data_IF_638432559783
#
_entry.id   IF_638432559783
#
_cell.length_a   1.000
_cell.length_b   1.000
_cell.length_c   1.000
_cell.angle_alpha   90.00
_cell.angle_beta   90.00
_cell.angle_gamma   90.00
#
_symmetry.space_group_name_H-M   'P 1'
#
loop_
_entity.id
_entity.type
_entity.pdbx_description
1 polymer ?
#
# COMPACT_ATOMS: atom_id res chain seq x y z
N UNK A 1 -0.63 17.85 -16.45
CA UNK A 1 -1.07 17.37 -15.28
C UNK A 1 -1.71 16.38 -15.59
N UNK A 2 -1.13 15.14 -15.97
CA UNK A 2 -1.70 13.56 -16.14
C UNK A 2 -3.14 13.37 -15.58
N UNK A 3 -4.26 13.08 -16.13
CA UNK A 3 -5.36 12.20 -14.95
C UNK A 3 -5.27 10.90 -14.40
N UNK A 4 -5.53 10.68 -13.59
CA UNK A 4 -5.13 9.32 -12.87
C UNK A 4 -6.16 9.34 -12.29
N UNK A 5 -6.55 7.61 -12.69
CA UNK A 5 -7.49 6.76 -12.17
C UNK A 5 -7.43 5.52 -10.55
N UNK A 6 -7.89 6.46 -9.81
CA UNK A 6 -7.81 5.06 -8.49
C UNK A 6 -8.92 4.09 -8.25
N UNK A 7 -8.17 3.08 -8.00
CA UNK A 7 -9.12 2.13 -7.59
C UNK A 7 -8.80 1.52 -6.40
N UNK A 8 -10.46 2.49 -5.59
CA UNK A 8 -10.54 2.68 -4.25
C UNK A 8 -11.65 1.97 -3.70
N UNK A 9 -12.08 1.75 -2.41
CA UNK A 9 -13.29 1.12 -1.57
C UNK A 9 -12.89 -0.06 -0.66
N UNK A 10 -11.82 -0.27 -0.87
CA UNK A 10 -11.09 -1.36 -0.02
C UNK A 10 -10.14 -1.12 0.75
N UNK A 11 -10.41 -0.40 2.13
CA UNK A 11 -11.31 -0.08 2.57
C UNK A 11 -11.79 1.67 2.21
N UNK A 12 -12.93 2.12 2.05
CA UNK A 12 -13.11 3.35 1.84
C UNK A 12 -12.17 4.35 2.87
N UNK A 13 -12.01 4.14 4.17
CA UNK A 13 -11.08 5.07 4.23
C UNK A 13 -9.99 5.38 4.29
N UNK A 14 -9.09 4.32 4.15
CA UNK A 14 -8.29 4.10 3.23
C UNK A 14 -8.19 4.84 2.03
N UNK A 15 -9.00 5.23 1.15
CA UNK A 15 -9.09 5.79 -0.04
C UNK A 15 -9.11 7.17 0.10
N UNK A 16 -10.52 7.96 1.62
CA UNK A 16 -9.86 8.92 1.35
C UNK A 16 -8.89 9.41 1.94
N UNK A 17 -7.79 8.95 2.53
CA UNK A 17 -5.95 9.23 3.19
C UNK A 17 -5.32 9.36 1.73
N UNK A 18 -5.94 8.25 0.64
CA UNK A 18 -5.35 8.71 -0.71
C UNK A 18 -5.64 9.76 -1.32
N UNK A 19 -7.03 10.09 -1.55
CA UNK A 19 -7.43 11.33 -2.06
C UNK A 19 -6.58 12.69 -1.35
N UNK A 20 -6.89 12.61 -0.47
CA UNK A 20 -6.23 13.84 1.17
C UNK A 20 -4.89 13.83 0.87
N UNK A 21 -3.95 12.83 0.83
CA UNK A 21 -2.54 12.78 0.55
C UNK A 21 -2.26 13.10 -0.81
N UNK A 22 -2.86 12.83 -1.51
CA UNK A 22 -2.12 13.13 -3.33
C UNK A 22 -2.60 14.87 -3.76
N UNK A 23 -3.73 15.74 -2.97
CA UNK A 23 -4.43 16.80 -2.94
C UNK A 23 -3.51 17.59 -2.16
N UNK A 24 -3.12 16.96 -1.23
CA UNK A 24 -2.06 17.88 -0.32
C UNK A 24 -0.58 17.92 -0.93
N UNK A 25 -0.06 16.73 -1.45
CA UNK A 25 1.01 16.65 -2.00
C UNK A 25 1.51 17.83 -3.78
N UNK A 26 0.02 17.54 -3.95
CA UNK A 26 0.23 18.46 -5.53
C UNK A 26 0.28 19.76 -5.36
N UNK A 27 -1.20 20.42 -4.34
CA UNK A 27 -0.90 21.35 -3.65
C UNK A 27 0.80 22.43 -3.07
N UNK A 28 1.54 21.33 -2.27
CA UNK A 28 2.64 21.91 -1.76
C UNK A 28 3.29 21.80 -2.83
N UNK A 29 2.80 21.10 -4.17
CA UNK A 29 4.09 21.38 -5.40
C UNK A 29 4.11 22.38 -5.99
N UNK A 30 2.42 22.83 -6.44
CA UNK A 30 2.73 24.01 -7.40
C UNK A 30 1.73 24.73 -7.00
N UNK A 31 1.46 25.19 -5.22
CA UNK A 31 1.31 26.28 -4.42
C UNK A 31 -0.46 26.76 -5.11
N UNK A 32 -0.98 27.61 -4.68
CA UNK A 32 -2.26 28.52 -4.97
C UNK A 32 -3.51 27.28 -4.55
N UNK A 33 -3.96 27.41 -5.43
CA UNK A 33 -5.68 26.44 -5.02
C UNK A 33 -5.73 24.86 -6.08
N UNK A 34 -4.00 24.67 -6.52
CA UNK A 34 -3.98 23.43 -7.19
C UNK A 34 -4.70 22.16 -6.39
N UNK A 35 -5.14 21.44 -7.42
CA UNK A 35 -5.57 19.59 -6.81
C UNK A 35 -4.96 18.89 -7.66
N UNK A 36 -5.24 17.49 -7.43
CA UNK A 36 -4.82 16.52 -7.86
C UNK A 36 -6.28 16.14 -8.87
N UNK A 37 -5.54 16.11 -10.68
CA UNK A 37 -6.76 15.66 -11.12
C UNK A 37 -7.18 14.20 -11.30
N UNK A 38 -7.66 13.53 -11.27
CA UNK A 38 -8.28 12.06 -10.67
C UNK A 38 -9.42 11.48 -10.60
N UNK A 39 -9.97 10.44 -11.08
CA UNK A 39 -11.60 10.07 -10.63
C UNK A 39 -11.25 8.62 -10.09
N UNK A 40 -11.98 8.73 -8.80
CA UNK A 40 -11.89 7.54 -8.38
C UNK A 40 -13.37 6.48 -8.12
N UNK A 41 -12.99 5.34 -9.15
CA UNK A 41 -13.48 4.34 -8.72
C UNK A 41 -13.44 3.36 -7.38
N UNK A 42 -14.59 3.62 -6.40
CA UNK A 42 -15.38 2.66 -5.11
C UNK A 42 -15.82 2.15 -5.18
N UNK A 43 -15.41 0.89 -4.86
CA UNK A 43 -16.27 -0.39 -4.78
C UNK A 43 -16.79 -0.66 -3.53
N UNK A 44 -17.35 -1.39 -3.58
CA UNK A 44 -18.29 -2.46 -1.99
C UNK A 44 -17.20 -3.36 -1.87
N UNK A 45 -16.77 -2.98 -0.53
CA UNK A 45 -15.86 -3.74 0.42
C UNK A 45 -16.06 -4.88 0.98
N UNK A 46 -17.29 -5.13 1.29
CA UNK A 46 -18.42 -6.51 1.52
C UNK A 46 -17.99 -7.32 -0.09
N UNK A 47 -18.27 -7.09 -0.85
CA UNK A 47 -18.26 -7.89 -2.36
C UNK A 47 -16.92 -8.34 -2.07
N UNK A 48 -15.50 -7.41 -2.47
CA UNK A 48 -14.20 -8.10 -2.48
C UNK A 48 -13.73 -8.42 -1.33
N UNK A 49 -14.33 -7.97 0.05
CA UNK A 49 -14.15 -9.24 1.20
C UNK A 49 -14.63 -10.85 1.04
N UNK A 50 -15.39 -10.52 0.67
CA UNK A 50 -16.35 -11.62 0.61
C UNK A 50 -15.65 -12.59 -0.58
N UNK A 51 -15.05 -12.43 -1.36
CA UNK A 51 -14.34 -12.83 -2.36
C UNK A 51 -13.07 -13.24 -1.98
N UNK A 52 -12.36 -12.59 -1.01
CA UNK A 52 -11.07 -12.61 -0.47
C UNK A 52 -11.26 -13.87 0.47
N UNK A 53 -12.15 -14.17 1.19
CA UNK A 53 -12.66 -15.06 2.33
C UNK A 53 -12.41 -16.03 1.84
N UNK A 54 -13.11 -16.74 0.38
CA UNK A 54 -13.54 -16.96 -0.54
C UNK A 54 -12.55 -17.73 -1.35
N UNK A 55 -11.24 -17.05 -0.79
CA UNK A 55 -9.92 -17.19 -2.02
C UNK A 55 -10.34 -17.18 -3.07
N UNK A 56 -11.14 -15.97 -3.87
CA UNK A 56 -11.53 -16.49 -5.09
C UNK A 56 -10.94 -14.98 -5.62
N UNK A 57 -9.61 -14.97 -5.85
CA UNK A 57 -8.81 -13.92 -6.77
C UNK A 57 -8.98 -14.10 -8.19
N UNK A 58 -9.31 -14.80 -9.00
CA UNK A 58 -9.74 -14.57 -10.09
C UNK A 58 -10.84 -13.80 -10.39
N UNK A 59 -12.12 -13.89 -9.49
CA UNK A 59 -12.89 -12.43 -9.69
C UNK A 59 -12.59 -11.17 -9.50
N UNK A 60 -11.80 -11.16 -7.88
CA UNK A 60 -11.29 -9.74 -7.82
C UNK A 60 -10.74 -9.20 -9.23
N UNK A 61 -10.08 -10.47 -9.53
CA UNK A 61 -9.11 -9.72 -10.99
C UNK A 61 -9.72 -9.40 -11.94
N UNK A 62 -10.68 -10.03 -12.55
CA UNK A 62 -11.35 -10.16 -13.52
C UNK A 62 -12.32 -8.25 -13.17
N UNK A 63 -12.58 -8.45 -12.14
CA UNK A 63 -13.39 -6.94 -11.38
C UNK A 63 -12.67 -6.25 -11.38
N UNK A 64 -11.52 -5.95 -10.98
CA UNK A 64 -10.59 -4.88 -11.09
C UNK A 64 -9.83 -4.79 -12.56
N UNK A 65 -9.91 -5.76 -13.49
CA UNK A 65 -9.54 -5.03 -14.72
C UNK A 65 -10.53 -4.38 -16.06
N UNK A 66 -11.97 -4.76 -15.10
CA UNK A 66 -13.35 -3.94 -15.92
C UNK A 66 -13.02 -2.84 -15.23
N UNK A 67 -12.47 -2.77 -14.45
CA UNK A 67 -12.48 -1.01 -13.82
C UNK A 67 -11.45 -0.60 -14.43
N UNK A 68 -10.53 -0.97 -14.27
CA UNK A 68 -9.06 0.05 -14.79
C UNK A 68 -9.30 0.24 -16.52
N UNK A 69 -10.48 -0.70 -17.01
CA UNK A 69 -10.64 -0.43 -18.29
C UNK A 69 -11.49 0.87 -18.55
N UNK A 70 -12.70 0.71 -17.51
CA UNK A 70 -13.82 1.91 -17.38
C UNK A 70 -12.59 3.23 -16.81
N UNK A 71 -12.07 3.05 -16.14
CA UNK A 71 -11.38 4.08 -15.84
C UNK A 71 -10.40 4.89 -16.86
N UNK A 72 -9.69 3.88 -17.83
CA UNK A 72 -8.95 4.29 -18.78
C UNK A 72 -9.86 4.49 -19.78
N UNK A 73 -11.03 4.40 -20.31
CA UNK A 73 -12.19 4.57 -21.20
C UNK A 73 -12.46 6.39 -20.74
N UNK A 74 -12.55 6.53 -19.74
CA UNK A 74 -12.49 8.18 -18.67
C UNK A 74 -11.85 9.41 -19.21
N UNK A 75 -10.10 8.45 -19.59
CA UNK A 75 -9.22 8.97 -20.14
C UNK A 75 -8.21 9.05 -18.77
N UNK A 76 -8.25 7.99 -17.98
CA UNK A 76 -6.94 8.26 -17.06
C UNK A 76 -5.59 7.67 -17.93
N UNK A 77 -4.64 8.24 -17.40
CA UNK A 77 -3.01 8.31 -17.54
C UNK A 77 -2.65 7.09 -17.28
N UNK A 78 -2.99 6.65 -15.71
CA UNK A 78 -2.13 6.22 -14.67
C UNK A 78 -3.21 5.32 -13.51
N UNK A 79 -2.91 4.49 -13.19
CA UNK A 79 -4.06 3.63 -12.48
C UNK A 79 -3.37 3.72 -11.10
N UNK A 80 -3.72 3.92 -10.20
CA UNK A 80 -3.24 3.49 -8.52
C UNK A 80 -4.25 2.71 -8.03
N UNK A 81 -3.68 1.27 -7.13
CA UNK A 81 -4.59 0.41 -6.48
C UNK A 81 -4.59 1.32 -5.07
N UNK A 82 -5.32 1.68 -4.37
CA UNK A 82 -4.96 1.77 -3.17
C UNK A 82 -5.72 1.17 -1.84
N UNK A 83 -4.57 0.12 -2.56
CA UNK A 83 -4.82 -1.39 -1.12
C UNK A 83 -3.49 -1.78 -1.68
N UNK A 84 -2.95 -2.23 -0.68
CA UNK A 84 -1.83 -3.14 -0.62
C UNK A 84 -1.94 -4.80 -1.20
N UNK A 85 -2.99 -4.82 -0.08
CA UNK A 85 -3.17 -6.11 -0.88
C UNK A 85 -3.52 -6.64 -2.44
N UNK A 86 -4.52 -5.80 -2.78
CA UNK A 86 -4.51 -5.51 -4.58
C UNK A 86 -3.69 -5.65 -5.22
N UNK A 87 -2.62 -5.48 -4.73
CA UNK A 87 -1.41 -5.44 -5.69
C UNK A 87 -1.15 -6.91 -5.86
N UNK A 88 -1.63 -8.09 -5.45
CA UNK A 88 -1.75 -9.33 -5.59
C UNK A 88 -2.19 -9.80 -6.86
N UNK A 89 -2.99 -8.92 -7.75
CA UNK A 89 -3.74 -8.72 -8.97
C UNK A 89 -2.62 -8.03 -9.97
N UNK A 90 -2.01 -7.00 -9.55
CA UNK A 90 -1.12 -6.07 -10.18
C UNK A 90 -0.54 -6.55 -11.41
N UNK A 91 0.29 -7.67 -11.13
CA UNK A 91 1.09 -8.00 -12.76
C UNK A 91 -0.10 -9.09 -13.96
N UNK A 92 -1.68 -9.07 -13.24
CA UNK A 92 -2.38 -9.66 -14.37
C UNK A 92 -2.63 -8.66 -14.96
N UNK A 93 -3.03 -7.26 -14.31
CA UNK A 93 -3.93 -6.01 -14.36
C UNK A 93 -2.40 -5.12 -15.28
N UNK A 94 -1.15 -5.43 -15.36
CA UNK A 94 -0.32 -4.96 -15.99
C UNK A 94 0.12 -5.47 -17.21
N UNK A 95 -0.37 -7.05 -17.37
CA UNK A 95 -0.53 -7.49 -18.99
C UNK A 95 -1.41 -7.36 -19.81
N UNK A 96 -2.42 -6.50 -19.31
CA UNK A 96 -3.69 -6.19 -19.94
C UNK A 96 -4.18 -4.66 -20.03
N UNK A 97 -3.52 -3.72 -19.13
CA UNK A 97 -3.75 -2.60 -19.04
C UNK A 97 -2.80 -1.49 -20.55
N UNK A 98 -3.54 -0.49 -20.74
CA UNK A 98 -3.30 0.00 -21.84
C UNK A 98 -2.27 1.27 -21.37
N UNK A 99 -2.53 1.54 -20.19
CA UNK A 99 -1.82 2.76 -19.25
C UNK A 99 -1.37 2.13 -17.71
N UNK A 100 0.04 2.81 -17.72
CA UNK A 100 1.14 2.34 -16.37
C UNK A 100 0.29 2.39 -14.81
N UNK A 101 0.89 0.97 -14.64
CA UNK A 101 0.02 0.72 -12.97
C UNK A 101 1.05 1.63 -11.64
N UNK A 102 0.91 2.53 -11.40
CA UNK A 102 1.84 2.76 -10.28
C UNK A 102 2.20 2.12 -9.12
N UNK A 103 3.05 1.24 -9.18
CA UNK A 103 2.81 0.09 -8.12
C UNK A 103 3.76 0.20 -6.78
N UNK A 104 2.69 0.14 -5.62
CA UNK A 104 3.19 0.76 -4.74
C UNK A 104 4.16 -0.27 -4.23
N UNK A 105 5.11 -1.53 -4.46
CA UNK A 105 5.87 -1.87 -4.11
C UNK A 105 7.28 -1.44 -4.57
N UNK A 106 6.86 -1.75 -5.77
CA UNK A 106 7.88 -0.70 -6.60
C UNK A 106 8.51 0.16 -6.22
N UNK A 107 7.35 1.92 -6.13
CA UNK A 107 7.65 3.04 -5.58
C UNK A 107 8.22 2.83 -4.14
N UNK A 108 7.75 1.56 -3.46
CA UNK A 108 8.78 1.62 -1.83
C UNK A 108 9.76 0.85 -2.22
N UNK A 109 10.11 -0.07 -2.96
CA UNK A 109 11.34 -0.52 -2.81
C UNK A 109 12.08 0.63 -3.66
N UNK A 110 12.15 1.42 -4.57
CA UNK A 110 12.95 2.50 -4.93
C UNK A 110 13.30 3.70 -3.39
N UNK A 111 12.54 3.55 -3.08
CA UNK A 111 12.29 4.55 -1.74
C UNK A 111 13.56 3.94 -0.56
N UNK A 112 13.55 2.46 -0.63
CA UNK A 112 14.08 1.51 0.58
C UNK A 112 15.34 1.89 -0.35
N UNK A 113 15.67 1.80 -1.45
CA UNK A 113 17.41 1.74 -2.23
C UNK A 113 17.78 3.03 -1.99
N UNK A 114 17.19 4.29 -2.13
CA UNK A 114 17.68 5.35 -1.62
C UNK A 114 18.42 5.83 -0.13
N UNK A 115 17.35 4.60 0.72
CA UNK A 115 18.23 4.79 1.84
C UNK A 115 19.48 3.57 2.01
N UNK A 116 19.99 3.30 0.88
CA UNK A 116 20.98 1.79 0.64
C UNK A 116 20.92 0.75 1.79
N UNK A 117 19.40 0.39 1.90
CA UNK A 117 18.94 -0.17 2.85
C UNK A 117 18.78 -1.51 1.92
N UNK A 118 19.30 -3.05 2.29
CA UNK A 118 19.23 -4.18 1.34
C UNK A 118 18.74 -5.30 2.41
N UNK A 119 17.78 -4.95 3.85
CA UNK A 119 16.85 -6.30 4.39
C UNK A 119 15.88 -5.43 5.38
N UNK A 120 15.31 -5.66 4.75
CA UNK A 120 13.21 -4.82 5.48
C UNK A 120 12.56 -5.85 5.78
N UNK A 121 11.88 -5.31 7.25
CA UNK A 121 11.33 -5.93 7.71
C UNK A 121 9.73 -5.25 7.15
N UNK A 122 8.77 -6.21 6.74
CA UNK A 122 7.91 -6.18 6.61
C UNK A 122 6.15 -6.53 7.31
N UNK A 123 5.12 -5.22 7.86
CA UNK A 123 4.29 -5.25 8.23
C UNK A 123 3.45 -4.79 7.03
N UNK A 124 2.27 -5.64 7.76
CA UNK A 124 0.53 -5.55 6.69
C UNK A 124 -0.42 -6.50 7.21
N UNK A 125 -1.32 -6.66 6.57
CA UNK A 125 -2.35 -7.61 6.61
C UNK A 125 -1.77 -9.17 6.28
N UNK A 126 -2.70 -9.71 7.18
CA UNK A 126 -2.07 -11.23 6.76
C UNK A 126 -1.66 -11.63 5.31
N UNK A 127 -2.56 -11.48 4.68
CA UNK A 127 -2.28 -11.56 3.22
C UNK A 127 -1.30 -10.75 2.72
N UNK A 128 -0.76 -9.81 3.01
CA UNK A 128 0.51 -9.09 2.78
C UNK A 128 1.66 -9.44 3.22
N UNK A 129 1.66 -10.70 4.32
CA UNK A 129 2.96 -10.62 5.00
C UNK A 129 2.93 -12.21 4.26
N UNK A 130 2.02 -12.89 4.19
CA UNK A 130 2.26 -14.53 4.46
C UNK A 130 2.33 -14.63 2.48
N UNK A 131 1.56 -13.84 1.54
CA UNK A 131 1.60 -13.92 0.69
C UNK A 131 2.92 -13.89 -0.19
N UNK A 132 2.96 -14.94 -1.31
CA UNK A 132 4.40 -14.50 -1.71
C UNK A 132 4.57 -13.09 -3.23
N UNK A 133 3.35 -12.33 -3.32
CA UNK A 133 3.31 -11.42 -4.26
C UNK A 133 4.32 -10.30 -3.76
N UNK A 134 3.93 -9.71 -2.63
CA UNK A 134 4.90 -8.53 -2.31
C UNK A 134 6.16 -9.13 -2.17
N UNK A 135 6.61 -10.06 -1.06
CA UNK A 135 8.14 -11.00 -1.11
C UNK A 135 8.63 -10.99 -2.46
N UNK A 136 8.02 -12.02 -3.07
CA UNK A 136 9.27 -11.98 -4.32
C UNK A 136 9.26 -10.72 -5.66
N UNK A 137 8.02 -9.87 -5.35
CA UNK A 137 8.70 -8.25 -6.41
C UNK A 137 9.60 -7.78 -5.85
N UNK A 138 9.77 -7.23 -4.13
CA UNK A 138 10.92 -6.70 -3.67
C UNK A 138 11.90 -7.85 -4.14
N UNK A 139 11.95 -9.02 -4.02
CA UNK A 139 13.18 -9.98 -3.91
C UNK A 139 13.62 -10.00 -5.83
N UNK A 140 13.15 -10.03 -6.39
CA UNK A 140 13.05 -10.62 -7.50
C UNK A 140 13.56 -9.37 -8.63
N UNK A 141 12.23 -8.53 -8.46
CA UNK A 141 12.77 -7.62 -9.38
C UNK A 141 13.44 -5.97 -8.56
N UNK A 142 13.55 -6.38 -7.46
CA UNK A 142 14.80 -4.67 -6.49
C UNK A 142 15.89 -5.58 -5.65
N UNK A 143 15.52 -7.31 -5.80
CA UNK A 143 17.19 -7.50 -5.02
C UNK A 143 16.84 -7.06 -3.52
N UNK A 144 15.71 -6.95 -2.70
CA UNK A 144 15.65 -6.85 -1.87
C UNK A 144 15.62 -8.24 -0.42
N UNK A 145 16.13 -8.14 0.66
CA UNK A 145 15.96 -9.39 1.57
C UNK A 145 14.59 -9.11 2.44
N UNK A 146 13.57 -9.70 2.27
CA UNK A 146 12.25 -9.35 3.23
C UNK A 146 12.01 -9.91 4.50
N UNK A 147 12.25 -9.42 5.00
CA UNK A 147 11.75 -10.11 6.50
C UNK A 147 10.44 -10.08 7.03
N UNK A 148 9.60 -11.18 7.55
CA UNK A 148 8.46 -11.35 8.27
C UNK A 148 8.35 -11.74 8.86
N UNK A 149 7.77 -11.54 10.07
CA UNK A 149 6.97 -11.99 11.45
C UNK A 149 7.10 -12.94 11.82
N UNK A 150 6.59 -13.79 12.85
CA UNK A 150 6.54 -15.48 12.73
C UNK A 150 4.99 -15.13 12.94
N UNK A 151 4.07 -16.27 12.38
CA UNK A 151 3.11 -16.89 12.40
C UNK A 151 2.35 -16.24 13.61
N UNK A 152 2.37 -16.56 14.87
CA UNK A 152 1.59 -15.98 15.66
C UNK A 152 1.70 -14.26 16.02
N UNK A 153 2.79 -13.82 15.28
CA UNK A 153 3.10 -11.98 15.46
C UNK A 153 2.36 -11.50 14.37
N UNK A 154 2.34 -11.93 13.08
CA UNK A 154 1.48 -12.16 11.95
C UNK A 154 -0.09 -12.16 12.33
N UNK A 155 -0.91 -13.04 13.25
CA UNK A 155 -1.85 -13.15 13.50
C UNK A 155 -1.83 -11.97 14.37
N UNK A 156 -1.39 -11.59 15.35
CA UNK A 156 -1.45 -10.86 16.45
C UNK A 156 -1.83 -9.17 15.61
N UNK A 157 -0.66 -8.98 14.50
CA UNK A 157 -0.66 -7.53 13.55
C UNK A 157 -2.25 -7.59 12.89
N UNK A 158 -2.58 -8.81 12.17
CA UNK A 158 -3.96 -8.80 11.60
C UNK A 158 -5.17 -8.65 12.56
N UNK A 159 -4.62 -9.07 13.71
CA UNK A 159 -5.94 -9.01 14.55
C UNK A 159 -6.43 -7.46 14.87
N UNK A 160 -5.19 -6.74 14.77
CA UNK A 160 -5.11 -5.28 15.65
C UNK A 160 -5.69 -4.67 14.40
N UNK A 161 -4.85 -4.25 13.07
CA UNK A 161 -5.86 -4.38 11.71
C UNK A 161 -6.95 -4.01 11.98
N UNK A 162 -7.71 -4.74 11.84
CA UNK A 162 -9.07 -5.28 11.17
C UNK A 162 -9.69 -5.04 12.90
N UNK A 163 -9.44 -5.19 14.00
CA UNK A 163 -10.60 -5.24 15.00
C UNK A 163 -10.14 -3.55 16.07
N UNK A 164 -9.19 -3.17 14.99
CA UNK A 164 -8.83 -1.94 16.45
C UNK A 164 -8.66 -0.37 15.11
N UNK A 165 -7.69 -0.51 14.97
CA UNK A 165 -7.08 0.59 13.91
C UNK A 165 -7.97 1.09 12.35
N UNK A 166 -8.49 -0.25 12.07
CA UNK A 166 -10.09 0.14 10.60
C UNK A 166 -11.17 0.76 11.61
N UNK A 167 -11.08 1.01 12.62
CA UNK A 167 -12.38 1.88 13.25
C UNK A 167 -11.64 3.33 14.21
N UNK A 168 -10.39 3.40 13.55
CA UNK A 168 -9.32 4.16 14.07
C UNK A 168 -9.30 4.71 15.69
N UNK A 169 -9.56 3.18 16.52
CA UNK A 169 -8.73 2.88 17.65
C UNK A 169 -7.36 2.80 18.19
N UNK A 170 -6.69 3.14 18.49
CA UNK A 170 -5.40 3.03 18.79
C UNK A 170 -5.41 2.49 20.46
N UNK A 171 -5.25 1.18 21.13
CA UNK A 171 -4.58 0.71 22.16
C UNK A 171 -2.89 0.36 22.70
N UNK A 172 -2.99 0.83 23.70
CA UNK A 172 -1.91 1.25 23.94
C UNK A 172 -1.19 -0.44 24.53
N UNK A 173 -1.61 -1.21 25.10
CA UNK A 173 -0.82 -2.78 24.83
C UNK A 173 -0.88 -2.83 23.66
N UNK A 174 -2.03 -2.94 22.31
CA UNK A 174 -1.72 -3.35 21.02
C UNK A 174 -0.37 -2.43 20.40
N UNK A 175 -0.22 -1.17 20.73
CA UNK A 175 1.54 -0.31 20.55
C UNK A 175 2.10 -1.01 20.78
N UNK A 176 2.52 -1.51 22.29
CA UNK A 176 3.67 -1.94 22.79
C UNK A 176 3.93 -3.54 21.98
N UNK A 177 2.81 -4.15 21.42
CA UNK A 177 2.93 -5.58 20.90
C UNK A 177 3.61 -4.92 19.18
N UNK A 178 3.24 -3.85 18.45
CA UNK A 178 3.95 -4.14 17.33
C UNK A 178 4.72 -3.29 17.71
N UNK A 179 5.72 -2.44 18.17
CA UNK A 179 6.85 -2.10 18.81
C UNK A 179 7.58 -3.29 19.00
N UNK A 180 7.17 -4.33 20.28
CA UNK A 180 8.01 -5.48 20.20
C UNK A 180 8.20 -6.25 19.23
N UNK A 181 7.35 -6.70 18.27
CA UNK A 181 7.75 -7.78 16.96
C UNK A 181 8.58 -6.82 16.06
N UNK A 182 8.82 -5.18 15.64
CA UNK A 182 8.93 -4.19 14.80
C UNK A 182 10.81 -4.22 15.73
N UNK A 183 10.80 -4.55 16.97
CA UNK A 183 12.30 -4.77 17.81
C UNK A 183 12.82 -6.26 17.14
N UNK A 184 11.99 -7.13 17.46
CA UNK A 184 12.20 -8.38 16.69
C UNK A 184 13.23 -8.63 15.46
N UNK A 185 12.19 -8.06 14.73
CA UNK A 185 12.62 -8.03 13.30
C UNK A 185 13.89 -6.89 12.68
N UNK A 186 14.27 -5.87 13.57
CA UNK A 186 15.62 -5.55 13.95
C UNK A 186 16.66 -6.20 13.90
N UNK A 187 16.50 -7.33 15.00
CA UNK A 187 17.16 -7.93 15.68
C UNK A 187 17.41 -9.45 15.21
N UNK A 188 16.67 -9.76 14.11
CA UNK A 188 16.46 -10.39 12.98
C UNK A 188 17.08 -10.27 11.74
N UNK A 189 17.50 -8.71 11.66
CA UNK A 189 18.66 -8.01 10.55
C UNK A 189 17.64 -6.75 9.45
N UNK A 190 16.21 -6.50 9.92
CA UNK A 190 16.06 -5.60 9.14
C UNK A 190 16.85 -4.09 9.58
N UNK A 191 16.94 -3.35 8.45
CA UNK A 191 17.58 -2.20 8.49
C UNK A 191 16.08 -1.05 8.25
N UNK A 192 15.00 -1.53 8.01
CA UNK A 192 13.87 -0.68 7.64
C UNK A 192 12.83 -1.23 8.13
N UNK A 193 11.74 -0.69 8.26
CA UNK A 193 10.19 -1.49 8.32
C UNK A 193 9.61 -0.78 6.97
N UNK A 194 8.65 -1.98 6.52
CA UNK A 194 7.52 -1.25 5.38
C UNK A 194 6.23 -1.11 6.49
N UNK A 195 5.45 -0.65 6.24
CA UNK A 195 4.03 -0.51 6.81
C UNK A 195 3.22 -0.39 5.75
N UNK A 196 3.21 -1.88 5.39
CA UNK A 196 2.26 -2.39 4.50
C UNK A 196 0.95 -2.18 4.61
N UNK A 197 0.29 -1.07 5.53
CA UNK A 197 -1.83 -1.17 5.62
C UNK A 197 -1.20 0.42 5.86
N UNK A 198 -2.32 1.17 5.40
CA UNK A 198 -2.38 2.48 5.42
C UNK A 198 -2.94 2.76 7.39
N UNK A 199 -3.28 1.86 7.56
CA UNK A 199 -3.48 2.13 9.75
C UNK A 199 -2.38 1.97 10.13
N UNK A 200 -1.13 1.05 9.93
CA UNK A 200 -0.04 1.31 10.59
C UNK A 200 0.45 2.29 10.92
N UNK A 201 0.89 3.41 10.47
CA UNK A 201 1.16 4.99 10.65
C UNK A 201 0.09 5.40 11.81
N UNK A 202 -0.79 4.89 12.12
CA UNK A 202 -1.77 5.58 13.33
C UNK A 202 -1.18 5.24 14.70
N UNK A 203 -0.33 3.63 14.66
CA UNK A 203 0.04 2.87 15.88
C UNK A 203 1.24 2.72 16.30
N UNK A 204 2.20 3.46 15.08
CA UNK A 204 4.00 3.50 15.28
C UNK A 204 4.39 4.60 14.56
N UNK A 205 5.41 5.45 14.74
CA UNK A 205 5.85 6.13 13.90
C UNK A 205 7.44 5.94 14.25
N UNK A 206 8.57 6.88 13.12
CA UNK A 206 9.83 7.28 13.62
C UNK A 206 10.40 7.54 14.56
N UNK A 207 9.61 7.85 15.81
CA UNK A 207 10.27 8.49 17.16
C UNK A 207 10.30 7.57 17.98
N UNK A 208 9.80 6.11 17.63
CA UNK A 208 9.54 5.03 18.78
C UNK A 208 10.95 3.83 17.91
N UNK A 209 11.22 4.01 17.12
CA UNK A 209 12.40 2.68 16.29
C UNK A 209 13.51 3.25 15.67
N UNK A 210 14.78 2.80 15.77
CA UNK A 210 15.98 2.64 15.30
C UNK A 210 16.20 3.40 14.07
N UNK A 211 15.13 2.73 13.60
CA UNK A 211 15.58 2.24 11.75
C UNK A 211 14.41 3.05 11.12
N UNK A 212 14.42 3.27 10.02
CA UNK A 212 13.51 3.95 9.01
C UNK A 212 12.17 3.04 8.94
N UNK A 213 11.04 4.13 8.68
CA UNK A 213 9.66 3.42 8.49
C UNK A 213 9.46 3.93 7.19
N UNK A 214 9.05 3.06 6.54
CA UNK A 214 8.22 3.50 5.10
C UNK A 214 6.78 3.20 4.78
N UNK A 215 6.04 4.49 5.04
CA UNK A 215 4.55 4.27 5.19
C UNK A 215 4.55 4.69 3.41
N UNK A 216 3.80 2.83 2.96
CA UNK A 216 3.58 2.94 1.41
C UNK A 216 2.20 3.50 1.11
N UNK A 217 1.49 4.34 2.08
CA UNK A 217 0.29 4.92 1.13
C UNK A 217 0.91 6.80 0.62
N UNK A 218 1.95 7.10 1.98
CA UNK A 218 2.58 8.35 1.27
C UNK A 218 3.72 8.15 -0.01
N UNK A 219 4.46 7.03 -0.13
CA UNK A 219 5.89 7.08 -0.72
C UNK A 219 4.58 6.43 -2.14
N UNK A 220 3.87 6.08 -2.21
CA UNK A 220 2.59 5.50 -3.60
C UNK A 220 2.19 7.19 -3.79
N UNK A 221 1.67 8.06 -2.77
CA UNK A 221 0.86 8.91 -3.18
C UNK A 221 1.98 9.88 -3.76
N UNK A 222 3.17 10.09 -3.47
CA UNK A 222 4.72 10.90 -4.16
C UNK A 222 5.07 10.02 -5.20
N UNK A 223 5.06 8.68 -5.65
CA UNK A 223 5.31 8.38 -6.97
C UNK A 223 4.15 9.09 -7.96
N UNK A 224 2.97 8.57 -7.45
CA UNK A 224 1.32 8.84 -8.38
C UNK A 224 1.24 10.51 -8.69
N UNK A 225 2.12 11.98 -7.70
CA UNK A 225 2.18 12.76 -7.72
C UNK A 225 3.44 12.96 -8.71
N UNK A 226 4.62 12.31 -8.89
CA UNK A 226 5.49 12.52 -9.21
C UNK A 226 4.68 12.27 -11.27
N UNK A 227 4.47 10.67 -11.17
CA UNK A 227 3.87 10.23 -12.64
C UNK A 227 2.70 11.68 -13.31
N UNK A 228 1.61 11.97 -12.53
CA UNK A 228 0.94 12.86 -12.89
C UNK A 228 1.65 14.28 -13.51
N UNK A 229 2.45 14.61 -12.50
CA UNK A 229 3.30 15.93 -13.38
C UNK A 229 4.57 16.00 -14.11
N UNK A 230 5.16 14.43 -14.61
CA UNK A 230 5.29 14.30 -15.50
C UNK A 230 4.89 14.75 -17.01
N UNK A 231 5.48 15.31 -18.00
CA UNK A 231 5.45 15.81 -19.43
C UNK A 231 5.00 14.55 -20.47
#
# INVERSE_FOLDING_TARGET
MKLLGFIGGMNWQSTVEYYKTINNLINQKLGENHSARLIIYSVDFEEILSLEMQNNWNSIKDKIIEISKALEKAGARGLVLCSNTMHLVAEDLEKVSNIPIINVIDATAEEIKKNKIESIGLLGTKFTMEREFYKNRLKEKHGLKVLVPDSKSIDIINNIIYKELAYGKVNLDSKKEIKRIVENLISDGAEGIILGCTELPMIINSKEVDVPLFDTLKIHMLAAMNFSLED
#
